data_IF_564532723202
#
_entry.id   IF_564532723202
#
_cell.length_a   1.000
_cell.length_b   1.000
_cell.length_c   1.000
_cell.angle_alpha   90.00
_cell.angle_beta   90.00
_cell.angle_gamma   90.00
#
_symmetry.space_group_name_H-M   'P 1'
#
loop_
_entity.id
_entity.type
_entity.pdbx_description
1 polymer ?
#
# COMPACT_ATOMS: atom_id res chain seq x y z
N UNK A 1 -9.32 -0.75 -6.31
CA UNK A 1 -9.57 0.86 -5.39
C UNK A 1 -8.63 0.93 -4.46
N UNK A 2 -7.96 1.75 -4.72
CA UNK A 2 -6.67 2.45 -4.58
C UNK A 2 -7.04 1.97 -2.75
N UNK A 3 -5.66 1.95 -2.44
CA UNK A 3 -5.94 1.34 -0.94
C UNK A 3 -5.41 2.95 -0.01
N UNK A 4 -4.98 3.90 -0.51
CA UNK A 4 -4.74 5.42 -0.13
C UNK A 4 -5.43 6.77 0.60
N UNK A 5 -6.64 6.47 0.57
CA UNK A 5 -7.37 6.86 1.37
C UNK A 5 -8.23 6.43 2.32
N UNK A 6 -9.04 7.33 3.23
CA UNK A 6 -9.79 6.71 4.78
C UNK A 6 -11.07 7.43 4.50
N UNK A 7 -12.00 6.60 4.00
CA UNK A 7 -13.49 7.39 4.26
C UNK A 7 -14.37 6.70 5.30
N UNK A 8 -15.05 8.23 5.67
CA UNK A 8 -15.62 8.58 7.04
C UNK A 8 -17.02 8.97 6.83
N UNK A 9 -17.84 8.23 7.28
CA UNK A 9 -19.74 8.46 6.75
C UNK A 9 -20.03 8.97 8.44
N UNK A 10 -20.58 10.38 8.50
CA UNK A 10 -21.37 10.74 9.66
C UNK A 10 -22.66 10.16 9.88
N UNK A 11 -23.25 9.82 11.10
CA UNK A 11 -24.23 9.33 11.20
C UNK A 11 -24.95 10.55 11.98
N UNK A 12 -26.22 11.28 10.99
CA UNK A 12 -26.85 12.40 11.62
C UNK A 12 -28.30 12.01 12.12
N UNK A 13 -28.73 12.11 13.11
CA UNK A 13 -29.75 11.93 13.73
C UNK A 13 -31.13 12.93 14.10
N UNK A 14 -31.32 13.61 13.63
CA UNK A 14 -32.57 14.15 14.32
C UNK A 14 -31.79 15.96 15.05
N UNK A 15 -31.61 15.95 16.31
CA UNK A 15 -31.12 16.56 17.04
C UNK A 15 -29.44 16.71 16.98
N UNK A 16 -28.84 15.72 16.50
CA UNK A 16 -27.48 15.11 16.72
C UNK A 16 -26.82 15.30 15.14
N UNK A 17 -25.84 15.85 14.87
CA UNK A 17 -25.19 15.63 13.74
C UNK A 17 -23.79 16.37 14.18
N UNK A 18 -22.65 16.25 12.73
CA UNK A 18 -21.66 16.30 12.83
C UNK A 18 -21.06 17.89 11.70
N UNK A 19 -20.98 18.69 12.75
CA UNK A 19 -20.57 19.84 12.23
C UNK A 19 -19.16 19.96 11.57
N UNK A 20 -18.82 21.41 11.31
CA UNK A 20 -17.35 21.43 10.86
C UNK A 20 -16.57 21.87 12.03
N UNK A 21 -16.83 22.65 13.16
CA UNK A 21 -16.35 22.70 14.76
C UNK A 21 -16.02 21.40 14.83
N UNK A 22 -16.67 20.60 14.88
CA UNK A 22 -16.50 18.98 15.30
C UNK A 22 -15.25 18.26 14.32
N UNK A 23 -15.19 19.01 12.79
CA UNK A 23 -14.37 18.10 12.12
C UNK A 23 -13.14 19.24 12.35
N UNK A 24 -13.03 20.33 12.64
CA UNK A 24 -11.94 21.20 12.60
C UNK A 24 -11.15 20.86 14.32
N UNK A 25 -11.89 20.22 15.05
CA UNK A 25 -10.79 19.73 16.39
C UNK A 25 -10.49 18.71 16.20
N UNK A 26 -10.56 17.54 14.24
CA UNK A 26 -10.04 16.73 13.89
C UNK A 26 -8.98 16.89 13.63
N UNK A 27 -9.09 17.94 12.74
CA UNK A 27 -7.97 18.31 11.48
C UNK A 27 -7.04 19.05 12.72
N UNK A 28 -7.37 19.99 13.11
CA UNK A 28 -6.08 20.34 14.59
C UNK A 28 -5.81 19.22 15.19
N UNK A 29 -5.92 18.14 15.77
CA UNK A 29 -5.13 17.33 16.57
C UNK A 29 -4.52 16.33 15.58
N UNK A 30 -4.88 16.22 14.31
CA UNK A 30 -4.32 15.38 13.41
C UNK A 30 -2.95 15.97 12.66
N UNK A 31 -3.59 17.41 11.89
CA UNK A 31 -1.85 18.20 12.12
C UNK A 31 -1.32 17.95 12.99
N UNK A 32 -1.24 18.08 14.43
CA UNK A 32 -0.11 18.17 15.72
C UNK A 32 0.37 16.69 16.05
N UNK A 33 -0.31 15.63 15.24
CA UNK A 33 0.15 14.52 15.51
C UNK A 33 1.90 14.07 14.82
N UNK A 34 1.63 14.26 13.48
CA UNK A 34 3.57 14.62 13.10
C UNK A 34 3.64 15.53 11.88
N UNK A 35 4.86 15.54 11.51
CA UNK A 35 5.08 16.15 10.02
C UNK A 35 5.56 15.39 9.32
N UNK A 36 5.27 14.18 9.38
CA UNK A 36 5.77 13.18 8.63
C UNK A 36 3.99 13.00 7.72
N UNK A 37 3.08 12.71 8.82
CA UNK A 37 1.67 12.31 8.48
C UNK A 37 1.12 13.31 7.89
N UNK A 38 1.50 14.54 8.38
CA UNK A 38 0.77 15.89 7.39
C UNK A 38 1.29 16.35 5.86
N UNK A 39 2.69 15.54 6.01
CA UNK A 39 3.38 15.29 4.28
C UNK A 39 2.51 14.64 3.44
N UNK A 40 2.07 13.53 3.90
CA UNK A 40 1.42 12.32 3.60
C UNK A 40 0.06 12.49 3.11
N UNK A 41 -0.54 13.50 3.94
CA UNK A 41 -1.65 13.94 3.47
C UNK A 41 -2.16 15.02 2.06
N UNK A 42 -2.79 14.30 1.06
CA UNK A 42 -3.06 15.05 -0.19
C UNK A 42 -3.87 15.93 0.46
N UNK A 43 -4.99 15.34 0.46
CA UNK A 43 -6.71 16.03 0.24
C UNK A 43 -7.27 15.70 1.57
N UNK A 44 -8.07 16.64 2.12
CA UNK A 44 -9.37 16.35 2.34
C UNK A 44 -10.59 16.75 1.58
N UNK A 45 -11.30 15.85 1.30
CA UNK A 45 -12.56 15.92 0.51
C UNK A 45 -13.94 15.84 1.65
N UNK A 46 -14.63 16.74 1.67
CA UNK A 46 -15.62 16.72 2.54
C UNK A 46 -17.68 17.31 2.19
N UNK A 47 -18.02 16.48 2.47
CA UNK A 47 -19.52 16.90 1.63
C UNK A 47 -20.18 17.51 2.99
N UNK A 48 -21.43 18.47 2.66
CA UNK A 48 -22.14 18.68 3.46
C UNK A 48 -23.24 19.79 3.08
N UNK A 49 -24.36 20.03 3.98
CA UNK A 49 -25.78 20.43 3.35
C UNK A 49 -25.83 21.61 3.89
N UNK A 50 -26.26 22.75 2.72
CA UNK A 50 -26.28 24.02 3.21
C UNK A 50 -27.35 24.63 1.96
N UNK A 51 -28.06 25.00 3.04
CA UNK A 51 -29.30 25.79 2.20
C UNK A 51 -30.06 24.82 1.31
N UNK A 52 -30.64 23.39 2.14
CA UNK A 52 -30.83 22.40 1.52
C UNK A 52 -30.11 21.39 0.03
N UNK A 53 -28.71 22.15 -0.08
CA UNK A 53 -28.21 21.93 -1.42
C UNK A 53 -26.53 21.14 -0.49
N UNK A 54 -26.41 19.77 -1.38
CA UNK A 54 -25.07 19.01 -1.16
C UNK A 54 -23.79 19.64 -1.60
N UNK A 55 -22.83 20.27 -0.74
CA UNK A 55 -21.84 20.94 -1.90
C UNK A 55 -20.71 19.85 -1.02
N UNK A 56 -19.66 19.67 -1.73
CA UNK A 56 -18.36 18.75 -1.82
C UNK A 56 -16.87 20.04 -1.57
N UNK A 57 -16.24 19.65 -0.78
CA UNK A 57 -15.33 20.61 -0.45
C UNK A 57 -13.56 20.10 -0.39
N UNK A 58 -12.97 20.28 -0.94
CA UNK A 58 -11.22 19.56 -1.30
C UNK A 58 -10.71 21.09 -0.70
N UNK A 59 -10.18 20.39 0.08
CA UNK A 59 -8.94 22.04 0.84
C UNK A 59 -7.77 20.51 1.48
N UNK A 60 -6.85 21.54 1.98
CA UNK A 60 -5.76 20.92 2.97
C UNK A 60 -6.03 21.61 4.06
N UNK A 61 -5.29 21.10 5.27
CA UNK A 61 -5.16 21.85 6.52
C UNK A 61 -4.29 21.38 7.36
N UNK A 62 -3.46 22.68 7.38
CA UNK A 62 -2.04 22.71 7.73
C UNK A 62 -1.14 23.59 8.71
N UNK A 63 -0.52 23.40 9.34
CA UNK A 63 0.01 24.82 10.45
C UNK A 63 -1.46 25.43 10.74
N UNK A 64 -2.68 24.91 11.07
CA UNK A 64 -3.72 25.48 11.67
C UNK A 64 -4.34 26.48 10.69
N UNK A 65 -4.33 26.06 9.50
CA UNK A 65 -4.75 27.02 8.24
C UNK A 65 -5.45 26.01 7.59
N UNK A 66 -6.40 26.44 6.37
CA UNK A 66 -6.78 26.02 5.33
C UNK A 66 -5.70 26.49 4.63
N UNK A 67 -5.72 25.79 3.33
CA UNK A 67 -5.38 25.57 1.93
C UNK A 67 -5.61 25.20 0.84
N UNK A 68 -5.56 25.13 -0.24
CA UNK A 68 -6.23 24.82 -1.58
C UNK A 68 -5.54 23.78 -2.26
N UNK A 69 -5.99 22.60 -2.20
CA UNK A 69 -5.77 21.32 -2.32
C UNK A 69 -5.14 21.17 -4.00
N UNK A 70 -3.99 21.26 -4.23
CA UNK A 70 -2.89 21.62 -5.36
C UNK A 70 -3.28 21.08 -6.15
N UNK A 71 -3.06 20.00 -5.86
CA UNK A 71 -3.05 18.22 -6.90
C UNK A 71 -4.87 18.83 -7.77
N UNK A 72 -5.40 18.85 -6.97
CA UNK A 72 -6.79 19.00 -6.96
C UNK A 72 -7.10 19.93 -8.33
N UNK A 73 -6.36 20.92 -7.94
CA UNK A 73 -6.68 22.61 -8.78
C UNK A 73 -6.32 22.26 -9.68
N UNK A 74 -4.65 21.60 -10.18
CA UNK A 74 -4.28 21.22 -11.35
C UNK A 74 -4.81 20.17 -11.97
N UNK A 75 -5.43 19.34 -11.68
CA UNK A 75 -6.30 18.19 -12.00
C UNK A 75 -7.48 18.94 -13.03
N UNK A 76 -7.90 19.67 -12.12
CA UNK A 76 -9.00 20.58 -12.55
C UNK A 76 -8.59 21.41 -14.43
N UNK A 77 -7.46 22.23 -14.04
CA UNK A 77 -7.05 22.86 -14.79
C UNK A 77 -6.35 21.67 -16.40
N UNK A 78 -5.52 20.43 -16.27
CA UNK A 78 -5.41 19.77 -16.87
C UNK A 78 -6.41 18.66 -17.86
N UNK A 79 -7.29 18.75 -16.91
CA UNK A 79 -8.50 18.44 -17.51
C UNK A 79 -9.58 18.36 -18.07
N UNK A 80 -9.31 20.21 -18.19
CA UNK A 80 -9.93 21.46 -18.95
C UNK A 80 -11.69 21.57 -18.25
N UNK A 81 -11.44 20.90 -17.08
CA UNK A 81 -12.71 21.22 -16.08
C UNK A 81 -12.86 22.93 -15.79
N UNK A 82 -11.98 23.52 -15.33
CA UNK A 82 -11.61 25.03 -15.32
C UNK A 82 -12.24 25.82 -16.42
N UNK A 83 -13.62 25.63 -16.93
CA UNK A 83 -13.68 26.24 -18.47
C UNK A 83 -14.02 27.54 -18.51
N UNK A 84 -13.97 28.55 -17.27
CA UNK A 84 -13.45 30.11 -17.40
C UNK A 84 -13.28 30.20 -16.32
N UNK A 85 -12.15 31.53 -16.06
CA UNK A 85 -11.97 32.24 -14.77
C UNK A 85 -10.71 31.49 -14.05
N UNK A 86 -10.51 31.66 -12.75
CA UNK A 86 -9.38 30.91 -12.18
C UNK A 86 -9.78 30.49 -10.85
N UNK A 87 -9.55 29.41 -10.33
CA UNK A 87 -9.46 28.45 -9.17
C UNK A 87 -8.89 29.79 -7.90
N UNK A 88 -9.56 30.04 -6.92
CA UNK A 88 -9.15 30.57 -5.69
C UNK A 88 -7.83 30.62 -5.45
N UNK A 89 -7.22 31.19 -4.31
CA UNK A 89 -5.69 31.33 -3.88
C UNK A 89 -5.53 30.49 -2.66
N UNK A 90 -4.52 30.02 -1.76
CA UNK A 90 -4.06 29.77 -0.85
C UNK A 90 -4.94 30.93 0.21
N UNK A 91 -4.59 32.31 -0.14
CA UNK A 91 -4.46 33.40 0.69
C UNK A 91 -5.99 33.82 0.78
N UNK A 92 -7.02 33.19 -0.53
CA UNK A 92 -8.53 33.48 -0.09
C UNK A 92 -8.84 32.29 0.82
N UNK A 93 -8.61 30.77 0.54
CA UNK A 93 -8.80 30.14 1.15
C UNK A 93 -8.40 30.12 3.16
N UNK A 94 -7.13 30.37 2.82
CA UNK A 94 -6.85 30.79 4.94
C UNK A 94 -7.78 32.27 4.89
N UNK A 95 -8.10 33.18 4.31
CA UNK A 95 -8.62 34.14 4.79
C UNK A 95 -9.70 34.28 4.91
N UNK A 96 -10.75 33.15 4.47
CA UNK A 96 -12.27 32.99 4.36
C UNK A 96 -13.02 34.15 3.38
N UNK A 97 -11.91 34.40 2.31
CA UNK A 97 -12.55 35.28 1.14
C UNK A 97 -13.87 35.08 0.69
N UNK A 98 -14.82 35.25 0.29
CA UNK A 98 -16.17 34.65 -0.24
C UNK A 98 -15.92 34.69 -1.36
N UNK A 99 -15.25 33.69 -2.60
CA UNK A 99 -15.29 33.59 -3.69
C UNK A 99 -15.92 32.06 -4.11
N UNK A 100 -16.27 32.23 -5.26
CA UNK A 100 -17.11 30.94 -6.09
C UNK A 100 -16.61 30.64 -7.18
N UNK A 101 -16.52 29.47 -7.36
CA UNK A 101 -16.72 28.73 -9.03
C UNK A 101 -18.52 28.18 -9.19
N UNK A 102 -18.88 28.78 -10.43
CA UNK A 102 -20.04 27.97 -10.49
C UNK A 102 -20.07 26.94 -11.46
N UNK A 103 -20.94 25.53 -11.07
CA UNK A 103 -21.06 24.45 -11.80
C UNK A 103 -21.47 25.05 -13.71
N UNK A 104 -20.81 25.24 -14.62
CA UNK A 104 -20.88 25.42 -16.00
C UNK A 104 -22.29 24.65 -16.56
N UNK A 105 -23.18 25.75 -16.74
CA UNK A 105 -24.28 25.65 -17.87
C UNK A 105 -24.07 25.27 -19.16
N UNK A 106 -22.90 25.28 -19.76
CA UNK A 106 -22.52 25.03 -21.35
C UNK A 106 -22.41 23.48 -21.22
N UNK A 107 -22.31 22.94 -19.73
CA UNK A 107 -21.63 21.84 -19.90
C UNK A 107 -22.62 20.53 -19.38
N UNK A 108 -23.29 21.00 -18.78
CA UNK A 108 -24.43 20.34 -17.32
C UNK A 108 -25.84 20.73 -17.85
N UNK A 109 -26.00 21.87 -18.77
CA UNK A 109 -27.51 22.07 -18.88
C UNK A 109 -28.20 23.26 -17.87
N UNK A 110 -28.93 22.73 -17.35
CA UNK A 110 -30.23 23.55 -16.25
C UNK A 110 -29.83 23.17 -14.87
N UNK A 111 -29.24 23.48 -14.22
CA UNK A 111 -28.58 23.31 -12.81
C UNK A 111 -29.33 23.57 -11.56
N UNK A 112 -30.92 22.84 -10.94
CA UNK A 112 -31.49 23.40 -10.01
C UNK A 112 -30.86 23.76 -8.83
N UNK A 113 -29.63 23.65 -8.04
CA UNK A 113 -28.59 24.13 -7.30
C UNK A 113 -28.43 25.22 -7.42
N UNK A 114 -27.50 25.73 -8.36
CA UNK A 114 -26.89 27.17 -8.84
C UNK A 114 -28.33 27.78 -8.68
N UNK A 115 -29.50 27.23 -9.78
CA UNK A 115 -30.79 28.38 -9.83
C UNK A 115 -31.29 28.88 -8.59
N UNK A 116 -30.93 27.72 -7.42
CA UNK A 116 -31.76 28.43 -5.84
C UNK A 116 -31.07 29.25 -5.72
N UNK A 117 -29.34 29.38 -5.86
CA UNK A 117 -28.82 29.95 -4.90
C UNK A 117 -28.41 31.26 -5.43
N UNK A 118 -28.32 31.49 -7.17
CA UNK A 118 -28.60 32.52 -7.57
C UNK A 118 -28.62 34.20 -6.90
N UNK A 119 -27.78 34.89 -6.99
CA UNK A 119 -28.31 36.21 -6.76
C UNK A 119 -27.64 37.58 -6.97
N UNK A 120 -28.48 37.57 -8.36
CA UNK A 120 -27.78 38.80 -9.43
C UNK A 120 -26.84 38.30 -10.13
N UNK A 121 -25.46 38.81 -9.88
CA UNK A 121 -24.49 38.84 -10.12
C UNK A 121 -23.46 37.87 -9.54
N UNK A 122 -23.92 37.41 -8.15
CA UNK A 122 -23.42 36.77 -7.08
C UNK A 122 -24.18 35.80 -6.58
N UNK A 123 -23.99 35.01 -5.64
CA UNK A 123 -24.11 33.73 -4.85
C UNK A 123 -24.38 33.96 -3.45
N UNK A 124 -25.83 33.66 -3.07
CA UNK A 124 -25.80 33.71 -2.04
C UNK A 124 -26.09 31.94 -1.13
N UNK A 125 -24.99 31.95 -0.44
CA UNK A 125 -25.58 30.19 0.14
C UNK A 125 -24.35 30.77 1.45
N UNK A 126 -25.06 29.86 2.61
CA UNK A 126 -25.29 29.99 3.64
C UNK A 126 -25.16 31.31 4.51
N UNK A 127 -25.70 32.14 3.96
CA UNK A 127 -26.23 33.54 4.56
C UNK A 127 -25.13 34.74 3.94
N UNK A 128 -24.38 34.13 3.32
CA UNK A 128 -23.15 34.56 2.82
C UNK A 128 -23.40 35.09 1.00
N UNK A 129 -22.73 36.47 0.55
CA UNK A 129 -22.75 37.00 -0.26
C UNK A 129 -21.22 36.09 -1.08
N UNK A 130 -20.93 35.26 -2.24
CA UNK A 130 -19.69 34.84 -3.10
C UNK A 130 -19.81 35.64 -4.62
N UNK A 131 -18.48 36.04 -4.58
CA UNK A 131 -17.87 36.80 -6.14
C UNK A 131 -17.78 35.15 -7.07
N UNK A 132 -18.40 35.74 -8.31
CA UNK A 132 -18.33 34.45 -8.93
C UNK A 132 -16.71 34.68 -9.66
N UNK A 133 -15.95 33.72 -9.68
CA UNK A 133 -14.81 34.04 -10.58
C UNK A 133 -14.15 33.27 -11.48
N UNK A 134 -15.27 32.09 -11.98
CA UNK A 134 -15.49 31.66 -13.10
C UNK A 134 -16.37 30.11 -13.24
N UNK A 135 -15.91 29.28 -13.68
CA UNK A 135 -16.85 28.20 -13.87
C UNK A 135 -16.12 27.26 -14.14
N UNK A 136 -16.56 25.70 -13.73
CA UNK A 136 -15.86 24.80 -13.53
C UNK A 136 -17.04 23.36 -14.13
N UNK A 137 -16.07 22.38 -14.81
CA UNK A 137 -17.02 21.37 -15.21
C UNK A 137 -16.99 19.76 -14.50
N UNK A 138 -16.25 19.80 -13.33
CA UNK A 138 -16.49 18.54 -12.54
C UNK A 138 -17.61 18.06 -11.60
N UNK A 139 -18.49 18.69 -11.02
CA UNK A 139 -20.00 18.39 -10.42
C UNK A 139 -20.79 19.21 -11.24
N UNK A 140 -22.40 18.68 -11.16
CA UNK A 140 -23.17 19.62 -11.22
C UNK A 140 -24.12 20.13 -10.01
N UNK A 141 -23.12 20.49 -8.98
CA UNK A 141 -23.71 20.44 -7.33
C UNK A 141 -23.78 22.06 -7.44
N UNK A 142 -23.61 23.20 -8.73
CA UNK A 142 -24.35 24.26 -7.92
C UNK A 142 -22.64 25.39 -8.57
N UNK A 143 -21.84 25.16 -7.21
CA UNK A 143 -21.18 25.81 -6.92
C UNK A 143 -19.97 25.31 -6.28
N UNK A 144 -18.64 25.86 -6.46
CA UNK A 144 -17.31 25.55 -5.47
C UNK A 144 -17.09 26.52 -4.60
N UNK A 145 -16.98 26.41 -3.06
CA UNK A 145 -16.29 27.70 -2.41
C UNK A 145 -15.37 27.05 -1.79
N UNK A 146 -14.74 28.39 -0.95
CA UNK A 146 -13.56 28.06 0.25
C UNK A 146 -14.32 27.53 0.80
N UNK A 147 -13.55 25.91 2.00
CA UNK A 147 -14.40 25.79 2.98
C UNK A 147 -14.05 26.47 4.20
N UNK A 148 -13.34 27.35 3.76
CA UNK A 148 -13.09 28.13 4.89
C UNK A 148 -14.08 28.71 5.79
N UNK A 149 -14.91 29.42 4.54
CA UNK A 149 -16.23 29.97 4.58
C UNK A 149 -17.14 29.64 5.21
N UNK A 150 -17.36 28.53 5.09
CA UNK A 150 -18.86 27.36 5.86
C UNK A 150 -18.60 28.17 7.26
N UNK A 151 -19.81 27.69 7.51
CA UNK A 151 -20.25 28.65 9.22
C UNK A 151 -19.77 27.02 10.40
N UNK A 152 -19.30 27.14 11.36
CA UNK A 152 -18.78 26.23 12.37
C UNK A 152 -20.02 25.40 12.70
N UNK A 153 -21.11 25.68 12.51
CA UNK A 153 -22.52 25.32 12.98
C UNK A 153 -22.97 24.16 12.11
N UNK A 154 -22.24 23.95 10.32
CA UNK A 154 -22.83 23.82 9.13
C UNK A 154 -22.67 22.06 9.37
N UNK A 155 -23.60 21.69 9.25
CA UNK A 155 -23.91 19.86 9.07
C UNK A 155 -23.24 19.07 7.56
N UNK A 156 -22.08 18.98 8.06
CA UNK A 156 -21.29 17.92 7.32
C UNK A 156 -22.10 16.41 7.33
N UNK A 157 -21.86 15.42 6.55
CA UNK A 157 -22.28 14.42 5.86
C UNK A 157 -20.93 13.08 5.95
N UNK A 158 -19.69 13.73 5.25
CA UNK A 158 -18.74 12.72 4.92
C UNK A 158 -17.41 13.15 5.03
N UNK A 159 -16.16 12.22 5.31
CA UNK A 159 -15.47 13.20 5.01
C UNK A 159 -14.00 12.01 4.48
N UNK A 160 -13.52 11.85 3.55
CA UNK A 160 -12.49 11.11 2.88
C UNK A 160 -11.32 11.98 2.84
N UNK A 161 -10.26 11.19 3.51
CA UNK A 161 -9.00 11.87 3.37
C UNK A 161 -8.15 10.85 2.51
N UNK A 162 -7.44 11.83 1.59
CA UNK A 162 -6.70 11.05 0.68
C UNK A 162 -5.09 11.53 1.04
N UNK A 163 -4.23 10.14 1.05
CA UNK A 163 -2.67 10.09 0.77
C UNK A 163 -1.81 9.89 -0.50
N UNK A 164 -0.81 10.36 -0.27
CA UNK A 164 0.30 10.25 -1.72
C UNK A 164 0.05 8.86 -1.67
N UNK A 165 0.34 7.90 -0.74
CA UNK A 165 0.86 6.03 -0.58
C UNK A 165 -0.35 5.65 0.39
N UNK A 166 -0.03 4.25 0.13
CA UNK A 166 -1.19 3.42 0.52
C UNK A 166 -1.17 3.65 2.58
N UNK A 167 -1.92 3.80 2.84
CA UNK A 167 -2.47 4.01 4.51
C UNK A 167 -2.28 2.76 5.27
N UNK A 168 -0.98 3.16 6.30
CA UNK A 168 -0.74 1.85 7.27
C UNK A 168 -1.75 1.65 8.22
N UNK A 169 -1.61 0.54 8.98
CA UNK A 169 -2.77 0.22 10.03
C UNK A 169 -2.76 1.00 11.57
N UNK A 170 -0.97 1.24 11.55
CA UNK A 170 -0.96 2.79 12.65
C UNK A 170 -1.58 4.03 12.46
N UNK A 171 -1.62 4.29 11.29
CA UNK A 171 -1.74 5.92 10.49
C UNK A 171 -3.54 5.70 10.61
N UNK A 172 -4.02 5.10 10.38
CA UNK A 172 -5.78 4.59 10.39
C UNK A 172 -6.11 4.48 11.18
N UNK A 173 -5.36 4.13 12.39
CA UNK A 173 -6.11 3.73 14.05
C UNK A 173 -5.76 5.16 14.77
N UNK A 174 -4.89 5.77 14.33
CA UNK A 174 -4.54 6.85 15.01
C UNK A 174 -5.37 7.96 14.62
N UNK A 175 -6.25 7.96 13.47
CA UNK A 175 -6.75 9.36 12.90
C UNK A 175 -7.96 8.83 13.61
N UNK A 176 -8.32 7.53 13.50
CA UNK A 176 -9.69 6.52 14.08
C UNK A 176 -9.69 7.26 15.63
N UNK A 177 -8.63 7.24 16.02
CA UNK A 177 -8.68 7.28 17.29
C UNK A 177 -9.13 8.95 17.56
N UNK A 178 -8.72 9.78 16.91
CA UNK A 178 -8.97 11.02 16.58
C UNK A 178 -10.59 11.92 16.47
N UNK A 179 -11.19 10.99 15.45
CA UNK A 179 -12.24 11.12 15.03
C UNK A 179 -13.55 10.90 16.24
N UNK A 180 -12.76 9.78 16.80
CA UNK A 180 -13.78 8.85 17.76
C UNK A 180 -13.64 9.83 19.36
N UNK A 181 -12.58 10.47 19.60
CA UNK A 181 -12.63 11.80 20.94
C UNK A 181 -13.55 12.77 20.82
N UNK A 182 -13.50 13.21 19.17
CA UNK A 182 -14.48 14.64 19.05
C UNK A 182 -16.24 14.15 18.42
N UNK A 183 -16.58 12.75 18.10
CA UNK A 183 -17.44 12.38 17.24
C UNK A 183 -18.41 11.45 17.99
N UNK A 184 -17.23 10.34 18.46
CA UNK A 184 -17.26 8.93 18.99
C UNK A 184 -18.32 8.41 18.08
N UNK A 185 -19.82 7.86 18.38
CA UNK A 185 -20.13 6.55 17.13
C UNK A 185 -20.21 7.37 15.81
N UNK A 186 -20.81 9.09 15.90
CA UNK A 186 -21.15 9.77 14.76
C UNK A 186 -20.38 9.48 13.53
N UNK A 187 -18.98 9.13 13.89
CA UNK A 187 -18.03 9.00 12.68
C UNK A 187 -17.77 7.54 12.72
N UNK A 188 -18.36 7.07 11.19
CA UNK A 188 -18.33 5.46 10.82
C UNK A 188 -17.05 5.25 9.78
N UNK A 189 -16.02 4.55 10.34
CA UNK A 189 -15.44 4.49 9.63
C UNK A 189 -15.37 3.33 8.54
N UNK A 190 -14.91 3.83 7.08
CA UNK A 190 -14.75 3.00 5.99
C UNK A 190 -13.86 1.48 6.18
N UNK A 191 -14.05 0.51 6.22
CA UNK A 191 -13.01 -0.66 6.25
C UNK A 191 -12.13 -0.23 5.61
N UNK A 192 -10.77 -0.24 6.00
CA UNK A 192 -9.77 -0.17 4.72
C UNK A 192 -9.35 -1.63 4.72
N UNK A 193 -9.07 -1.47 3.62
CA UNK A 193 -8.56 -2.58 2.94
C UNK A 193 -7.05 -2.66 3.50
N UNK A 194 -6.46 -2.55 4.34
CA UNK A 194 -5.34 -2.72 5.16
C UNK A 194 -4.42 -3.76 4.24
N UNK A 195 -3.42 -3.32 3.82
CA UNK A 195 -2.06 -4.09 3.16
C UNK A 195 -2.51 -5.51 3.87
N UNK A 196 -3.04 -6.49 3.81
CA UNK A 196 -3.95 -7.19 4.25
C UNK A 196 -3.27 -8.10 5.16
N UNK A 197 -4.08 -8.36 6.24
CA UNK A 197 -3.81 -9.67 7.28
C UNK A 197 -3.85 -11.07 5.92
N UNK A 198 -4.25 -11.04 4.53
CA UNK A 198 -4.59 -11.98 3.79
C UNK A 198 -3.05 -11.48 3.25
N UNK A 199 -2.84 -10.57 2.93
CA UNK A 199 -1.46 -10.92 2.04
C UNK A 199 -0.23 -11.41 2.80
N UNK A 200 -0.17 -10.51 4.02
CA UNK A 200 0.69 -11.45 5.18
C UNK A 200 0.84 -12.82 5.28
N UNK A 201 -0.52 -13.77 5.67
CA UNK A 201 -0.76 -14.79 5.34
C UNK A 201 -0.56 -15.23 4.08
N UNK A 202 -0.62 -14.51 2.96
CA UNK A 202 -0.19 -15.31 1.61
C UNK A 202 1.00 -15.40 1.62
N UNK A 203 1.70 -14.56 1.66
CA UNK A 203 3.42 -14.13 1.45
C UNK A 203 3.79 -15.16 2.77
N UNK A 204 3.71 -15.48 3.97
CA UNK A 204 4.08 -16.44 4.97
C UNK A 204 3.75 -17.55 4.26
N UNK A 205 2.22 -17.86 3.97
CA UNK A 205 1.77 -19.17 2.92
C UNK A 205 2.82 -19.62 2.02
N UNK A 206 3.07 -18.90 1.24
CA UNK A 206 4.05 -18.70 0.04
C UNK A 206 5.61 -19.18 0.44
N UNK A 207 5.96 -18.36 1.41
CA UNK A 207 7.28 -18.49 1.83
C UNK A 207 7.50 -20.14 2.58
N UNK A 208 6.41 -20.52 3.17
CA UNK A 208 6.22 -21.82 4.02
C UNK A 208 6.18 -22.58 3.27
N UNK A 209 5.70 -22.84 2.23
CA UNK A 209 5.63 -23.83 0.59
C UNK A 209 6.63 -23.66 0.01
N UNK A 210 7.59 -22.67 -0.31
CA UNK A 210 8.73 -22.49 -1.32
C UNK A 210 9.73 -22.95 -0.13
N UNK A 211 9.91 -23.13 1.00
CA UNK A 211 10.74 -23.98 2.25
C UNK A 211 10.58 -25.30 2.68
N UNK A 212 9.29 -25.55 2.43
CA UNK A 212 8.41 -27.51 2.52
C UNK A 212 9.06 -27.92 0.89
N UNK A 213 9.20 -27.22 -0.33
CA UNK A 213 9.54 -28.09 -1.19
C UNK A 213 11.23 -27.84 -1.66
N UNK A 214 11.48 -26.86 -1.12
CA UNK A 214 13.50 -26.40 -1.30
C UNK A 214 13.75 -27.84 -0.34
N UNK A 215 13.09 -28.06 0.74
CA UNK A 215 13.07 -29.27 2.22
C UNK A 215 13.27 -30.42 1.27
N UNK A 216 12.19 -30.74 0.42
CA UNK A 216 12.01 -31.86 -0.07
C UNK A 216 13.34 -32.12 -1.16
N UNK A 217 13.38 -31.16 -2.12
CA UNK A 217 14.25 -31.26 -3.10
C UNK A 217 15.58 -31.13 -2.40
N UNK A 218 15.67 -30.61 -1.23
CA UNK A 218 17.41 -30.80 -0.99
C UNK A 218 17.54 -32.38 0.15
N UNK A 219 16.22 -32.74 0.31
CA UNK A 219 16.56 -34.11 1.16
C UNK A 219 16.71 -35.13 0.02
N UNK A 220 15.79 -34.98 -1.14
CA UNK A 220 16.58 -36.10 -2.18
C UNK A 220 17.90 -36.05 -3.37
N UNK A 221 18.30 -35.02 -3.17
CA UNK A 221 19.22 -34.43 -3.60
C UNK A 221 20.20 -35.41 -2.76
N UNK A 222 20.59 -34.82 -1.20
CA UNK A 222 21.11 -35.50 0.04
C UNK A 222 21.12 -37.06 -0.47
N UNK A 223 20.24 -37.56 -0.68
CA UNK A 223 19.87 -39.06 -0.70
C UNK A 223 21.21 -39.60 -1.92
N UNK A 224 20.39 -39.17 -2.97
CA UNK A 224 21.65 -39.27 -4.16
C UNK A 224 22.42 -38.86 -3.82
N UNK A 225 23.34 -37.65 -3.67
CA UNK A 225 24.33 -37.66 -3.59
C UNK A 225 25.54 -38.29 -2.45
N UNK A 226 24.40 -38.97 -0.94
CA UNK A 226 25.26 -40.05 -0.40
C UNK A 226 25.33 -41.08 -1.32
N UNK A 227 24.74 -41.30 -2.07
CA UNK A 227 25.23 -42.78 -2.38
C UNK A 227 25.95 -42.78 -3.64
N UNK A 228 26.47 -41.15 -4.46
CA UNK A 228 27.57 -41.07 -4.68
C UNK A 228 29.39 -40.86 -4.41
N UNK A 229 28.88 -40.64 -2.85
CA UNK A 229 29.69 -40.85 -1.57
C UNK A 229 30.12 -41.47 -1.66
N UNK A 230 29.14 -42.92 -1.25
CA UNK A 230 29.31 -44.25 -0.80
C UNK A 230 29.82 -45.02 -1.57
N UNK A 231 29.87 -44.78 -2.76
CA UNK A 231 30.73 -45.46 -4.04
C UNK A 231 31.78 -44.74 -4.16
N UNK A 232 32.35 -43.75 -4.34
CA UNK A 232 33.73 -43.14 -4.13
C UNK A 232 34.94 -43.14 -3.04
N UNK A 233 34.11 -44.04 -1.96
CA UNK A 233 34.68 -44.39 -1.01
C UNK A 233 36.35 -44.42 -1.22
N UNK A 234 36.54 -45.39 -1.96
CA UNK A 234 38.21 -45.90 -2.72
C UNK A 234 38.82 -44.44 -2.83
N UNK A 235 38.34 -43.66 -3.92
CA UNK A 235 38.98 -42.02 -3.90
C UNK A 235 39.45 -41.44 -2.34
N UNK A 236 38.18 -41.31 -1.93
CA UNK A 236 37.98 -40.38 -0.62
C UNK A 236 38.96 -41.20 0.50
N UNK A 237 39.42 -42.38 0.70
CA UNK A 237 40.65 -43.19 1.69
C UNK A 237 41.68 -42.64 0.41
N UNK A 238 42.22 -43.05 -0.65
CA UNK A 238 43.40 -41.88 -0.71
C UNK A 238 43.51 -40.63 -0.96
N UNK A 239 42.79 -39.82 -0.81
CA UNK A 239 42.83 -38.56 -0.87
C UNK A 239 43.29 -38.83 1.19
N UNK A 240 42.72 -39.06 1.76
CA UNK A 240 42.69 -38.98 3.42
C UNK A 240 44.34 -39.56 3.46
N UNK A 241 44.69 -40.57 3.25
CA UNK A 241 46.37 -41.26 3.73
C UNK A 241 47.44 -40.31 2.64
N UNK A 242 47.08 -39.41 1.58
CA UNK A 242 47.66 -38.28 1.06
C UNK A 242 47.53 -37.03 2.12
N UNK A 243 46.98 -36.79 3.25
CA UNK A 243 46.98 -36.03 4.08
C UNK A 243 45.87 -34.53 4.14
N UNK A 244 44.97 -34.86 3.53
CA UNK A 244 43.53 -34.59 3.18
C UNK A 244 42.98 -33.99 4.92
N UNK A 245 42.81 -33.01 5.07
CA UNK A 245 41.97 -33.18 6.88
C UNK A 245 40.44 -33.58 5.80
N UNK A 246 39.52 -34.12 7.07
CA UNK A 246 38.19 -34.07 6.61
C UNK A 246 37.47 -33.10 6.76
N UNK A 247 37.98 -31.95 6.94
CA UNK A 247 37.24 -30.27 6.96
C UNK A 247 37.52 -29.96 5.13
N UNK A 248 39.09 -29.79 5.13
CA UNK A 248 38.88 -29.95 3.25
C UNK A 248 38.23 -30.67 2.56
N UNK A 249 38.06 -31.99 3.04
CA UNK A 249 37.20 -32.85 2.04
C UNK A 249 35.72 -32.70 2.10
N UNK A 250 35.12 -32.26 3.30
CA UNK A 250 34.38 -31.90 3.47
C UNK A 250 33.99 -30.60 2.62
N UNK A 251 34.38 -29.63 2.49
CA UNK A 251 34.18 -28.16 1.56
C UNK A 251 34.67 -28.82 0.26
N UNK A 252 35.03 -29.31 -0.22
CA UNK A 252 35.21 -30.10 -1.55
C UNK A 252 34.29 -30.23 -2.23
N UNK A 253 33.49 -31.35 -1.35
CA UNK A 253 32.03 -32.34 -1.71
C UNK A 253 30.62 -31.04 -1.10
N UNK A 254 31.12 -29.88 -0.67
CA UNK A 254 29.88 -29.33 -0.95
C UNK A 254 30.32 -27.90 -1.75
N UNK A 255 31.40 -27.91 -2.45
CA UNK A 255 31.45 -27.14 -3.51
C UNK A 255 31.12 -27.82 -4.96
N UNK A 256 31.18 -29.22 -5.28
CA UNK A 256 30.69 -30.23 -5.97
C UNK A 256 29.36 -29.99 -5.88
N UNK A 257 28.62 -30.13 -4.81
CA UNK A 257 27.23 -29.81 -4.68
C UNK A 257 26.59 -28.69 -5.03
N UNK A 258 26.85 -27.14 -4.85
CA UNK A 258 26.91 -26.36 -5.10
C UNK A 258 27.08 -25.79 -7.04
N UNK A 259 28.07 -26.64 -7.05
CA UNK A 259 28.49 -26.38 -8.80
C UNK A 259 27.27 -28.02 -9.41
N UNK A 260 26.62 -28.44 -8.97
CA UNK A 260 25.54 -29.47 -9.71
C UNK A 260 24.04 -28.23 -8.90
N UNK A 261 23.95 -27.95 -8.14
CA UNK A 261 22.54 -27.22 -7.89
C UNK A 261 22.44 -25.70 -8.25
N UNK A 262 23.33 -25.02 -8.50
CA UNK A 262 23.04 -23.64 -8.87
C UNK A 262 23.02 -23.51 -10.59
N UNK A 263 23.29 -24.61 -11.31
CA UNK A 263 23.27 -24.55 -12.51
C UNK A 263 21.53 -25.21 -13.21
N UNK A 264 21.20 -25.97 -11.95
CA UNK A 264 19.93 -26.84 -12.39
C UNK A 264 18.95 -25.47 -12.17
N UNK A 265 19.35 -24.81 -10.64
CA UNK A 265 18.22 -23.97 -10.24
C UNK A 265 17.95 -22.91 -11.58
N UNK A 266 18.81 -22.35 -11.76
CA UNK A 266 19.11 -21.52 -13.32
C UNK A 266 17.71 -22.01 -14.53
N UNK A 267 18.51 -23.09 -14.81
CA UNK A 267 18.10 -23.90 -15.73
C UNK A 267 16.27 -24.53 -15.40
N UNK A 268 15.67 -24.74 -14.34
CA UNK A 268 14.43 -24.49 -13.86
C UNK A 268 13.88 -23.11 -14.11
N UNK A 269 14.12 -22.15 -13.75
CA UNK A 269 13.62 -20.94 -14.17
C UNK A 269 13.73 -20.69 -15.22
N UNK A 270 14.48 -21.14 -16.15
CA UNK A 270 14.52 -20.63 -17.50
C UNK A 270 13.13 -21.55 -18.32
N UNK A 271 13.35 -22.75 -17.99
CA UNK A 271 12.36 -23.76 -18.65
C UNK A 271 10.72 -23.11 -17.80
N UNK A 272 10.73 -22.53 -16.28
CA UNK A 272 9.64 -22.67 -15.90
C UNK A 272 9.04 -20.74 -16.16
N UNK A 273 9.64 -19.66 -16.66
CA UNK A 273 9.57 -18.58 -17.80
C UNK A 273 9.23 -19.16 -19.04
N UNK A 274 9.77 -19.91 -19.94
CA UNK A 274 9.74 -20.25 -21.14
C UNK A 274 8.49 -21.16 -21.27
N UNK A 275 8.26 -21.98 -20.79
CA UNK A 275 7.22 -23.40 -20.85
C UNK A 275 6.16 -23.22 -20.06
N UNK A 276 6.34 -22.95 -18.57
CA UNK A 276 5.01 -22.65 -17.87
C UNK A 276 4.15 -21.71 -17.92
N UNK A 277 5.23 -20.37 -17.77
CA UNK A 277 4.42 -19.23 -17.15
C UNK A 277 3.43 -18.80 -18.64
N UNK A 278 3.74 -19.05 -19.87
CA UNK A 278 3.20 -18.98 -21.31
C UNK A 278 1.62 -19.71 -21.31
N UNK A 279 1.69 -20.82 -20.43
CA UNK A 279 0.39 -22.15 -20.53
C UNK A 279 -0.29 -21.33 -18.91
N UNK A 280 0.13 -21.33 -18.16
CA UNK A 280 -0.14 -20.52 -16.89
C UNK A 280 -1.12 -19.28 -17.08
N UNK A 281 -0.47 -18.44 -17.52
CA UNK A 281 -0.86 -17.02 -18.07
C UNK A 281 -2.47 -17.15 -18.62
N UNK A 282 -2.29 -18.32 -19.52
CA UNK A 282 -3.90 -18.19 -20.28
C UNK A 282 -5.09 -18.32 -18.78
N UNK A 283 -4.99 -18.94 -17.83
CA UNK A 283 -5.95 -19.20 -17.07
C UNK A 283 -5.79 -17.95 -15.77
N UNK A 284 -4.60 -17.51 -15.52
CA UNK A 284 -4.30 -16.73 -14.38
C UNK A 284 -3.52 -15.38 -14.60
N UNK A 285 -4.70 -14.74 -15.29
CA UNK A 285 -4.35 -13.39 -15.63
C UNK A 285 -3.35 -12.61 -15.03
N UNK A 286 -3.30 -12.28 -13.73
CA UNK A 286 -2.82 -11.78 -12.52
C UNK A 286 -1.01 -12.08 -12.07
N UNK A 287 -1.24 -13.69 -13.23
CA UNK A 287 0.30 -14.47 -12.57
C UNK A 287 1.57 -13.80 -12.75
N UNK A 288 1.57 -13.07 -13.80
CA UNK A 288 2.86 -12.24 -14.81
C UNK A 288 3.61 -11.37 -13.29
N UNK A 289 2.66 -10.75 -12.85
CA UNK A 289 2.98 -9.91 -11.93
C UNK A 289 3.58 -9.78 -10.70
N UNK A 290 2.60 -11.31 -10.28
CA UNK A 290 4.06 -11.53 -8.58
C UNK A 290 4.84 -12.14 -8.98
N UNK A 291 5.54 -12.20 -10.19
CA UNK A 291 6.80 -13.62 -10.60
C UNK A 291 8.06 -12.05 -11.06
N UNK A 292 8.26 -11.25 -10.04
CA UNK A 292 9.48 -10.32 -10.37
C UNK A 292 10.70 -10.66 -10.34
N UNK A 293 11.99 -9.88 -10.70
CA UNK A 293 12.94 -10.25 -10.76
C UNK A 293 13.41 -10.55 -8.87
N UNK A 294 12.96 -9.78 -8.23
CA UNK A 294 13.16 -9.81 -7.05
C UNK A 294 12.44 -11.02 -6.11
N UNK A 295 11.50 -11.41 -6.08
CA UNK A 295 10.98 -12.63 -6.08
C UNK A 295 11.86 -13.93 -6.64
N UNK A 296 12.22 -13.90 -7.65
CA UNK A 296 13.08 -14.85 -8.01
C UNK A 296 14.67 -15.09 -7.59
N UNK A 297 15.06 -13.87 -6.61
CA UNK A 297 16.25 -13.74 -6.15
C UNK A 297 15.73 -14.05 -4.90
N UNK A 298 15.03 -13.95 -4.29
CA UNK A 298 14.07 -14.50 -3.02
C UNK A 298 14.31 -16.08 -2.68
N UNK A 299 13.69 -16.51 -4.13
CA UNK A 299 13.39 -18.30 -4.18
C UNK A 299 14.87 -18.69 -4.06
N UNK A 300 15.98 -18.39 -5.44
CA UNK A 300 17.64 -19.07 -4.95
C UNK A 300 17.85 -18.91 -3.80
N UNK A 301 18.28 -17.51 -3.22
CA UNK A 301 18.76 -17.19 -1.76
C UNK A 301 17.92 -18.61 -0.79
N UNK A 302 16.33 -18.59 -0.71
CA UNK A 302 15.47 -19.72 0.27
C UNK A 302 16.14 -21.23 -0.05
N UNK A 303 16.17 -21.39 -1.52
CA UNK A 303 16.81 -22.69 -2.07
C UNK A 303 17.99 -23.01 -1.84
N UNK A 304 18.80 -22.13 -2.12
CA UNK A 304 20.26 -22.18 -2.16
C UNK A 304 21.03 -22.80 0.07
N UNK A 305 20.34 -22.09 0.43
CA UNK A 305 19.95 -21.78 2.04
C UNK A 305 19.48 -22.89 2.66
N UNK A 306 18.66 -23.40 2.24
CA UNK A 306 18.00 -24.49 3.02
C UNK A 306 18.85 -25.86 2.53
N UNK A 307 19.08 -25.55 1.33
CA UNK A 307 20.46 -27.31 0.64
C UNK A 307 21.64 -27.32 1.13
N UNK A 308 22.09 -26.19 1.15
CA UNK A 308 23.59 -25.99 1.90
C UNK A 308 23.45 -26.73 3.53
N UNK A 309 22.41 -26.08 4.39
CA UNK A 309 21.96 -26.64 5.60
C UNK A 309 21.94 -28.33 5.58
N UNK A 310 21.20 -28.93 4.92
CA UNK A 310 20.84 -29.86 4.85
C UNK A 310 22.05 -30.92 4.14
N UNK A 311 22.69 -30.67 3.17
CA UNK A 311 23.94 -31.00 2.63
C UNK A 311 24.89 -31.01 3.90
N UNK A 312 25.22 -29.96 4.33
CA UNK A 312 25.81 -29.91 5.31
C UNK A 312 25.98 -30.47 6.74
N UNK A 313 25.23 -30.68 7.15
CA UNK A 313 24.66 -31.86 8.05
C UNK A 313 25.25 -32.96 7.94
N UNK A 314 24.30 -33.29 6.40
CA UNK A 314 24.66 -34.90 6.27
C UNK A 314 26.15 -35.11 5.91
N UNK A 315 26.84 -34.15 5.49
CA UNK A 315 28.35 -34.18 5.84
C UNK A 315 28.75 -34.32 6.77
N UNK A 316 28.77 -33.81 7.76
CA UNK A 316 29.05 -33.74 9.18
C UNK A 316 28.99 -34.50 9.96
N UNK A 317 27.39 -35.47 10.11
CA UNK A 317 27.22 -36.59 10.32
C UNK A 317 28.08 -38.06 9.92
N UNK A 318 28.15 -38.21 8.34
CA UNK A 318 29.23 -39.17 7.25
C UNK A 318 30.26 -38.83 7.79
N UNK A 319 31.01 -37.95 8.21
CA UNK A 319 32.45 -37.53 8.52
C UNK A 319 32.77 -38.09 10.16
N UNK A 320 31.69 -37.61 10.60
CA UNK A 320 32.14 -38.45 12.35
C UNK A 320 31.77 -39.86 12.13
N UNK A 321 30.49 -40.63 11.82
CA UNK A 321 30.65 -41.96 11.31
C UNK A 321 31.67 -42.90 11.37
N UNK A 322 32.80 -42.04 10.20
CA UNK A 322 34.06 -42.72 9.76
C UNK A 322 35.12 -42.52 10.62
N UNK A 323 34.95 -41.76 11.49
CA UNK A 323 35.77 -41.28 12.56
C UNK A 323 36.10 -42.57 13.98
N UNK A 324 34.12 -42.64 14.35
CA UNK A 324 34.16 -44.11 15.03
C UNK A 324 34.01 -45.35 14.78
N UNK A 325 34.09 -45.67 13.45
CA UNK A 325 34.44 -46.76 13.10
C UNK A 325 35.98 -47.13 13.10
N UNK A 326 36.52 -45.75 12.80
CA UNK A 326 38.25 -45.88 12.64
C UNK A 326 38.97 -46.13 14.43
N UNK A 327 38.54 -45.66 15.25
CA UNK A 327 38.52 -46.12 16.72
C UNK A 327 37.99 -46.87 17.31
N UNK A 328 36.98 -47.51 16.75
CA UNK A 328 36.46 -48.97 17.30
C UNK A 328 37.37 -50.15 17.07
N UNK A 329 38.05 -49.80 15.61
CA UNK A 329 38.64 -51.25 15.18
C UNK A 329 39.92 -51.14 15.77
N UNK A 330 40.46 -50.09 16.66
CA UNK A 330 41.72 -50.17 17.21
C UNK A 330 42.06 -50.21 18.61
N UNK A 331 40.76 -50.98 19.58
CA UNK A 331 40.46 -51.74 21.14
C UNK A 331 40.27 -53.09 21.13
#
# INVERSE_FOLDING_TARGET
MSDDYIGINYVNTGSEYVTKRDLLNCLSEIDDISNELREQIIQYDVEGIIDNNSYEFKFLYCDGKFKVAEEFKENLKKYDNLTEGTYWSDYEEANGICVALISDPAVFGEISALDSIKYVNQLKIGGKIYDIIGKQAWNEKGAMFPFSTVADEQLLTSTLISFNSAVSVKTYNQIRDVFNNYMGDKAVFEEIRTIDKDTYYTYKTVILISVFIALIAAINFMILYRYIMSTRKRTTAIFRILGLTPAKLNFMNMSECIILIVPFFILGMVLYQTVFLPRLHTYFVYMQDAYTPFVYFLLFVIFISVSLIVIGIMLLVMSRKRILELIKDRG
#
